data_IF_118896052188
#
_entry.id   IF_118896052188
#
_cell.length_a   1.000
_cell.length_b   1.000
_cell.length_c   1.000
_cell.angle_alpha   90.00
_cell.angle_beta   90.00
_cell.angle_gamma   90.00
#
_symmetry.space_group_name_H-M   'P 1'
#
loop_
_entity.id
_entity.type
_entity.pdbx_description
1 polymer ?
#
# COMPACT_ATOMS: atom_id res chain seq x y z
N UNK A 1 -2.00 -0.38 -2.18
CA UNK A 1 -2.39 0.54 -2.28
C UNK A 1 -2.50 0.66 -0.96
N UNK A 2 -2.25 1.90 -0.32
CA UNK A 2 -1.62 2.43 0.83
C UNK A 2 -2.78 3.04 1.76
N UNK A 3 -3.01 2.21 3.00
CA UNK A 3 -3.79 2.98 4.32
C UNK A 3 -3.04 2.92 5.08
N UNK A 4 -3.71 4.00 6.08
CA UNK A 4 -3.16 4.32 7.21
C UNK A 4 -4.40 4.49 8.72
N UNK A 5 -5.76 4.46 7.59
CA UNK A 5 -6.84 4.44 8.81
C UNK A 5 -8.03 3.53 8.36
N UNK A 6 -8.96 3.47 8.57
CA UNK A 6 -9.99 2.84 8.09
C UNK A 6 -10.51 3.50 6.99
N UNK A 7 -10.94 2.48 6.07
CA UNK A 7 -11.49 3.36 4.69
C UNK A 7 -12.39 2.52 3.93
N UNK A 8 -13.77 2.56 3.67
CA UNK A 8 -14.81 2.05 3.49
C UNK A 8 -15.07 1.44 2.01
N UNK A 9 -13.54 2.09 1.30
CA UNK A 9 -13.27 1.65 0.24
C UNK A 9 -11.96 1.00 -0.18
N UNK A 10 -12.73 -0.07 -0.21
CA UNK A 10 -10.98 -1.04 -1.18
C UNK A 10 -11.85 -1.38 -2.31
N UNK A 11 -10.97 -0.88 -3.22
CA UNK A 11 -11.80 -1.11 -4.64
C UNK A 11 -11.67 -2.64 -5.08
N UNK A 12 -12.76 -3.22 -5.43
CA UNK A 12 -12.80 -4.87 -6.17
C UNK A 12 -12.08 -5.07 -7.09
N UNK A 13 -10.75 -5.19 -6.76
CA UNK A 13 -10.27 -5.65 -8.39
C UNK A 13 -9.04 -6.45 -8.33
N UNK A 14 -8.36 -7.38 -8.43
CA UNK A 14 -7.37 -7.98 -8.45
C UNK A 14 -5.95 -7.25 -9.07
N UNK A 15 -5.84 -6.30 -9.49
CA UNK A 15 -4.43 -5.32 -9.37
C UNK A 15 -4.48 -4.54 -8.34
N UNK A 16 -5.18 -4.23 -7.34
CA UNK A 16 -4.86 -3.77 -5.98
C UNK A 16 -4.95 -4.79 -4.67
N UNK A 17 -3.77 -4.71 -4.70
CA UNK A 17 -3.61 -5.09 -3.35
C UNK A 17 -3.41 -3.81 -2.03
N UNK A 18 -4.13 -4.22 -0.83
CA UNK A 18 -4.25 -3.45 0.07
C UNK A 18 -3.10 -3.86 1.03
N UNK A 19 -2.23 -2.77 1.13
CA UNK A 19 -1.73 -2.84 2.84
C UNK A 19 -1.70 -1.31 3.67
N UNK A 20 -1.55 -1.78 4.83
CA UNK A 20 -1.80 -1.10 6.39
C UNK A 20 0.40 -0.65 6.11
N UNK A 21 0.10 0.71 5.34
CA UNK A 21 1.83 1.44 6.03
C UNK A 21 1.96 1.81 7.64
N UNK A 22 2.97 1.82 7.74
CA UNK A 22 3.75 2.49 8.87
C UNK A 22 2.96 1.14 10.33
N UNK A 23 2.34 -0.20 10.04
CA UNK A 23 2.16 -0.54 10.38
C UNK A 23 3.20 -0.94 12.21
N UNK A 24 3.81 -0.64 12.06
CA UNK A 24 5.07 -0.90 12.87
C UNK A 24 4.71 0.26 14.28
N UNK A 25 4.12 0.87 14.03
CA UNK A 25 3.94 1.95 14.59
C UNK A 25 2.15 2.61 15.45
N UNK A 26 1.55 1.37 14.92
CA UNK A 26 -0.08 1.99 14.92
C UNK A 26 -0.57 0.10 15.59
N UNK A 27 -1.15 0.26 16.87
CA UNK A 27 -2.14 -0.80 17.32
C UNK A 27 -3.58 -1.24 16.20
N UNK A 28 -3.50 -0.30 15.48
CA UNK A 28 -4.73 -0.27 14.59
C UNK A 28 -4.59 -1.32 13.42
N UNK A 29 -5.59 -2.27 13.59
CA UNK A 29 -6.01 -3.86 12.88
C UNK A 29 -6.79 -3.52 11.64
N UNK A 30 -6.36 -2.78 10.35
CA UNK A 30 -7.32 -2.74 9.66
C UNK A 30 -7.54 -3.93 8.69
N UNK A 31 -7.76 -5.39 9.27
CA UNK A 31 -7.89 -6.44 8.80
C UNK A 31 -6.97 -7.23 7.34
N UNK A 32 -5.98 -6.00 6.55
CA UNK A 32 -5.44 -6.16 5.48
C UNK A 32 -3.98 -6.30 6.05
N UNK A 33 -3.25 -6.94 5.23
CA UNK A 33 -1.23 -6.99 5.29
C UNK A 33 -0.91 -5.57 5.69
N UNK A 34 0.28 -5.56 6.62
CA UNK A 34 0.88 -4.70 7.17
C UNK A 34 2.24 -4.86 6.32
N UNK A 35 2.62 -3.74 6.33
CA UNK A 35 4.11 -3.44 5.99
C UNK A 35 5.19 -4.07 7.42
N UNK A 36 4.78 -3.96 8.47
CA UNK A 36 5.41 -4.35 9.45
C UNK A 36 5.98 -5.74 9.60
N UNK A 37 6.22 -6.51 8.53
CA UNK A 37 6.41 -7.58 8.70
C UNK A 37 7.55 -8.13 7.82
N UNK A 38 8.20 -9.24 8.25
CA UNK A 38 9.39 -9.64 7.47
C UNK A 38 10.59 -8.59 6.81
N UNK A 39 11.32 -8.23 5.97
CA UNK A 39 12.19 -7.32 5.32
C UNK A 39 11.38 -6.12 5.01
N UNK A 40 11.30 -5.12 6.29
CA UNK A 40 10.71 -4.03 6.25
C UNK A 40 11.19 -2.61 6.88
N UNK A 41 10.98 -1.31 6.40
CA UNK A 41 11.35 -0.29 7.10
C UNK A 41 10.23 0.55 7.47
N UNK A 42 8.89 -0.02 8.24
CA UNK A 42 7.47 0.57 8.56
C UNK A 42 8.05 1.65 9.31
N UNK A 43 8.88 1.56 10.24
CA UNK A 43 9.17 2.25 11.67
C UNK A 43 9.86 4.03 10.63
N UNK A 44 10.10 3.66 9.39
CA UNK A 44 10.25 5.27 9.04
C UNK A 44 8.90 5.64 8.40
N UNK A 45 8.09 5.10 8.56
CA UNK A 45 6.74 5.79 7.86
C UNK A 45 6.58 7.33 7.96
N UNK A 46 6.55 7.71 9.17
CA UNK A 46 6.77 9.07 9.39
C UNK A 46 7.84 10.13 8.86
N UNK A 47 8.73 8.92 8.50
CA UNK A 47 9.29 9.88 7.04
C UNK A 47 9.36 10.00 5.73
N UNK A 48 8.72 8.35 4.96
CA UNK A 48 8.72 7.89 4.34
C UNK A 48 7.48 7.57 3.61
N UNK A 49 6.37 8.08 4.28
CA UNK A 49 4.89 7.29 4.33
C UNK A 49 4.60 6.26 3.37
N UNK A 50 4.26 6.17 2.47
CA UNK A 50 3.35 5.31 1.13
C UNK A 50 5.22 4.33 0.99
N UNK A 51 6.53 5.06 0.63
CA UNK A 51 7.52 4.66 0.11
C UNK A 51 7.52 3.17 1.14
N UNK A 52 7.39 3.44 2.67
CA UNK A 52 7.29 2.02 3.67
C UNK A 52 6.59 1.12 2.71
N UNK A 53 5.48 0.72 2.50
CA UNK A 53 4.52 -0.08 1.78
C UNK A 53 4.98 -0.80 0.25
N UNK A 54 5.92 -0.16 -0.34
CA UNK A 54 6.46 0.40 -2.15
C UNK A 54 7.76 -1.11 -1.39
N UNK A 55 8.93 -0.66 -0.53
CA UNK A 55 10.25 -1.11 0.06
C UNK A 55 9.12 -2.21 0.56
N UNK A 56 8.25 -2.95 1.65
CA UNK A 56 7.56 -3.95 1.83
C UNK A 56 7.20 -5.27 0.91
N UNK A 57 6.73 -4.33 0.12
CA UNK A 57 6.35 -5.07 -1.83
C UNK A 57 7.61 -5.74 -2.06
N UNK A 58 8.45 -4.63 -2.22
CA UNK A 58 9.61 -5.32 -3.19
C UNK A 58 10.61 -6.39 -2.43
N UNK A 59 10.65 -6.49 -1.34
CA UNK A 59 11.43 -7.26 -0.28
C UNK A 59 10.56 -8.26 -0.02
N UNK A 60 9.40 -8.91 0.43
CA UNK A 60 8.34 -9.57 0.62
C UNK A 60 7.71 -10.37 -0.46
N UNK A 61 7.28 -9.83 -1.68
CA UNK A 61 6.57 -10.38 -2.68
C UNK A 61 7.11 -10.57 -3.91
N UNK A 62 7.00 -11.43 -4.88
CA UNK A 62 7.27 -12.25 -5.97
C UNK A 62 7.35 -11.33 -6.52
N UNK A 63 8.08 -11.11 -7.71
CA UNK A 63 8.45 -9.91 -8.67
C UNK A 63 7.80 -10.17 -9.57
N UNK A 64 6.86 -8.85 -10.04
CA UNK A 64 5.70 -8.85 -10.91
C UNK A 64 5.99 -7.92 -11.87
N UNK A 65 5.58 -8.07 -13.34
CA UNK A 65 6.05 -7.25 -14.75
C UNK A 65 5.63 -5.80 -14.06
N UNK A 66 5.26 -5.34 -13.23
CA UNK A 66 4.35 -3.86 -13.28
C UNK A 66 4.45 -4.10 -11.80
N UNK A 67 4.84 -2.65 -10.60
CA UNK A 67 4.31 -2.29 -9.27
C UNK A 67 3.74 -0.85 -8.79
N UNK A 68 3.13 -0.68 -8.22
CA UNK A 68 2.48 0.59 -8.80
C UNK A 68 1.98 0.89 -7.27
N UNK A 69 2.53 2.30 -7.04
CA UNK A 69 2.23 2.18 -5.70
C UNK A 69 0.65 3.71 -5.71
N UNK A 70 -0.14 3.72 -4.50
CA UNK A 70 -1.32 4.69 -4.52
C UNK A 70 -1.74 4.68 -3.53
N UNK A 71 -2.57 5.92 -2.97
CA UNK A 71 -2.83 6.12 -1.39
C UNK A 71 -4.31 5.72 -1.52
N UNK A 72 -5.00 4.96 -0.32
CA UNK A 72 -6.72 4.55 -0.64
C UNK A 72 -7.30 5.43 -0.79
N UNK A 73 -7.02 7.03 -0.69
CA UNK A 73 -8.02 7.68 -1.56
C UNK A 73 -7.68 8.85 -3.19
N UNK A 74 -6.45 7.97 -3.40
CA UNK A 74 -5.76 8.57 -4.90
C UNK A 74 -5.58 7.40 -6.12
N UNK A 75 -6.39 7.50 -6.85
CA UNK A 75 -6.33 6.32 -8.03
C UNK A 75 -5.83 7.14 -9.33
N UNK A 76 -5.05 5.97 -9.79
CA UNK A 76 -4.15 6.48 -11.44
C UNK A 76 -5.56 6.14 -12.38
N UNK A 77 -5.94 7.03 -12.90
CA UNK A 77 -6.85 7.02 -14.40
C UNK A 77 -6.36 6.42 -15.21
N UNK A 78 -6.51 5.22 -16.42
CA UNK A 78 -6.29 4.77 -17.21
C UNK A 78 -6.62 4.78 -18.20
N UNK A 79 -8.01 5.13 -18.74
CA UNK A 79 -8.86 5.30 -19.90
C UNK A 79 -8.29 5.99 -20.17
N UNK A 80 -7.93 5.90 -21.37
CA UNK A 80 -7.57 6.91 -22.79
C UNK A 80 -8.61 8.42 -22.89
N UNK A 81 -8.31 9.47 -21.91
CA UNK A 81 -9.02 10.65 -22.71
C UNK A 81 -9.73 10.45 -24.18
N UNK A 82 -10.57 10.24 -24.19
CA UNK A 82 -11.16 11.15 -25.89
C UNK A 82 -11.11 12.45 -25.73
N UNK A 83 -10.21 13.23 -26.44
CA UNK A 83 -10.03 14.82 -26.50
C UNK A 83 -10.80 14.86 -28.11
#
# INVERSE_FOLDING_TARGET
MCYYKDNDFVPNSDIYMPIQCGKAFTKLELGISGDGTGNNISIRNTYWSEITGLYWTWKNMEPTKYVGLCSYRRFFNFSHGFS
#
